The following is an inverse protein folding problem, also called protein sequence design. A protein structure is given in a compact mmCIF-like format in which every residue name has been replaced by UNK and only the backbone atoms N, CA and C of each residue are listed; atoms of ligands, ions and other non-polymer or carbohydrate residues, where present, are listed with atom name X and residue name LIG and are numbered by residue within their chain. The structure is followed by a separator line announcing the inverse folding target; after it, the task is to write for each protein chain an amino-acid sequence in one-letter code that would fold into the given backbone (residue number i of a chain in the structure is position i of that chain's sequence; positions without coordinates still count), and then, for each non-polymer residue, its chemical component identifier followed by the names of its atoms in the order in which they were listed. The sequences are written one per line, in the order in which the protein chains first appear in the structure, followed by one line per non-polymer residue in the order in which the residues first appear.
data_IF_890534746824
#
_entry.id   IF_890534746824
#
_cell.length_a   1.000
_cell.length_b   1.000
_cell.length_c   1.000
_cell.angle_alpha   90.00
_cell.angle_beta   90.00
_cell.angle_gamma   90.00
#
_symmetry.space_group_name_H-M   'P 1'
#
loop_
_entity.id
_entity.type
_entity.pdbx_description
1 polymer ?
#
# COMPACT_ATOMS: atom_id res chain seq x y z
N UNK A 1 -1.43 -0.29 5.74
CA UNK A 1 0.00 -1.22 6.38
C UNK A 1 0.79 -1.08 5.41
N UNK A 2 0.43 -1.15 4.27
CA UNK A 2 1.46 -1.11 3.24
C UNK A 2 2.63 -0.17 3.19
N UNK A 3 2.08 1.18 3.60
CA UNK A 3 3.01 2.12 3.24
C UNK A 3 4.05 1.85 4.40
N UNK A 4 3.71 1.38 5.61
CA UNK A 4 4.72 0.92 6.74
C UNK A 4 5.61 0.09 6.27
N UNK A 5 5.27 -1.24 5.52
CA UNK A 5 5.90 -2.07 5.25
C UNK A 5 7.08 -1.78 3.90
N UNK A 6 6.64 -0.89 3.29
CA UNK A 6 7.36 -0.35 2.45
C UNK A 6 9.15 0.54 3.07
N UNK A 7 7.99 1.50 4.16
CA UNK A 7 8.82 2.53 5.01
C UNK A 7 9.85 1.25 5.94
N UNK A 8 9.74 -0.12 6.20
CA UNK A 8 10.39 -0.66 6.89
C UNK A 8 11.59 -1.77 6.33
N UNK A 9 10.61 -2.21 4.82
CA UNK A 9 11.70 -2.73 4.05
C UNK A 9 13.10 -2.03 3.03
N UNK A 10 12.65 -0.34 3.31
CA UNK A 10 13.57 0.22 2.54
C UNK A 10 13.46 1.42 3.52
N UNK A 11 14.37 1.77 4.77
CA UNK A 11 14.63 2.54 5.60
C UNK A 11 14.72 4.14 5.22
N UNK A 12 15.27 4.30 4.00
CA UNK A 12 16.36 5.32 3.30
C UNK A 12 15.31 6.11 1.97
N UNK A 13 15.12 7.15 2.85
CA UNK A 13 13.67 8.20 2.27
C UNK A 13 14.32 8.81 0.85
N UNK A 14 15.63 9.17 0.74
CA UNK A 14 15.79 9.97 -0.66
C UNK A 14 15.64 8.34 -1.99
N UNK A 15 15.89 7.29 -1.14
CA UNK A 15 15.47 6.06 -1.99
C UNK A 15 13.79 5.97 -2.49
N UNK A 16 13.09 6.36 -0.93
CA UNK A 16 12.19 6.28 -1.84
C UNK A 16 11.06 7.04 -2.44
N UNK A 17 12.16 8.20 -2.19
CA UNK A 17 11.38 9.64 -2.62
C UNK A 17 11.72 9.49 -4.73
N UNK A 18 13.06 8.72 -5.10
CA UNK A 18 13.28 8.72 -6.25
C UNK A 18 12.48 7.95 -7.13
N UNK A 19 12.14 6.46 -5.95
CA UNK A 19 11.31 5.72 -6.83
C UNK A 19 9.76 5.88 -6.69
N UNK A 20 9.22 6.97 -5.75
CA UNK A 20 7.53 7.31 -6.28
C UNK A 20 7.49 7.70 -7.46
N UNK A 21 8.02 8.50 -8.09
CA UNK A 21 7.89 8.91 -9.82
C UNK A 21 7.84 7.83 -10.71
N UNK A 22 8.61 6.59 -9.62
CA UNK A 22 8.41 5.88 -11.02
C UNK A 22 6.60 4.73 -11.31
N UNK A 23 6.56 4.73 -10.16
CA UNK A 23 5.18 4.02 -9.50
C UNK A 23 3.54 4.85 -9.95
N UNK A 24 4.18 5.88 -9.33
CA UNK A 24 3.13 7.44 -9.60
C UNK A 24 3.01 7.58 -11.39
N UNK A 25 3.62 7.53 -12.05
CA UNK A 25 3.36 8.04 -13.25
C UNK A 25 2.93 6.32 -14.28
N UNK A 26 2.86 5.08 -13.54
CA UNK A 26 3.16 3.88 -14.23
C UNK A 26 1.52 3.38 -14.06
N UNK A 27 0.66 3.44 -14.94
CA UNK A 27 -1.14 2.48 -14.56
C UNK A 27 -0.89 1.27 -14.32
N UNK A 28 0.51 0.38 -14.48
CA UNK A 28 -0.05 -0.81 -14.05
C UNK A 28 0.58 -0.96 -12.42
N UNK A 29 1.37 0.02 -12.12
CA UNK A 29 1.61 -0.13 -10.92
C UNK A 29 0.36 0.88 -9.96
N UNK A 30 -0.23 1.53 -10.43
CA UNK A 30 -1.40 2.15 -9.30
C UNK A 30 -2.66 1.26 -9.70
N UNK A 31 -2.46 0.40 -10.04
CA UNK A 31 -3.53 -0.69 -10.32
C UNK A 31 -2.96 -1.82 -8.99
N UNK A 32 -1.82 -2.27 -9.33
CA UNK A 32 -1.14 -2.84 -8.00
C UNK A 32 -1.23 -2.32 -6.37
N UNK A 33 -0.77 -0.72 -6.63
CA UNK A 33 -1.55 -0.56 -5.00
C UNK A 33 -2.15 -0.51 -4.83
N UNK A 34 -3.68 -0.16 -5.28
CA UNK A 34 -5.40 -0.66 -5.37
C UNK A 34 -5.06 -1.71 -4.99
N UNK A 35 -4.59 -3.04 -6.05
CA UNK A 35 -5.02 -4.01 -5.26
C UNK A 35 -4.37 -4.56 -3.68
N UNK A 36 -3.21 -3.92 -3.57
CA UNK A 36 -2.50 -3.83 -2.37
C UNK A 36 -3.55 -3.24 -1.04
N UNK A 37 -3.79 -2.21 -0.98
CA UNK A 37 -4.78 -1.62 -0.55
C UNK A 37 -6.33 -2.40 -0.43
N UNK A 38 -6.31 -3.14 -1.50
CA UNK A 38 -8.00 -3.62 -1.17
C UNK A 38 -7.45 -4.96 -0.56
N UNK A 39 -6.80 -5.43 -0.25
CA UNK A 39 -6.35 -6.90 0.05
C UNK A 39 -6.25 -7.10 1.76
N UNK A 40 -5.19 -5.44 1.80
CA UNK A 40 -5.57 -5.16 3.40
C UNK A 40 -7.24 -4.74 4.16
N UNK A 41 -7.38 -4.43 3.42
CA UNK A 41 -8.62 -3.59 4.07
C UNK A 41 -9.35 -5.06 3.90
N UNK A 42 -9.69 -5.98 3.14
CA UNK A 42 -10.35 -6.80 3.21
C UNK A 42 -10.06 -7.54 4.68
N UNK A 43 -8.77 -7.70 4.74
CA UNK A 43 -8.54 -8.29 6.21
C UNK A 43 -8.99 -7.60 7.51
N UNK A 44 -9.25 -6.46 7.39
CA UNK A 44 -9.37 -5.07 8.76
C UNK A 44 -11.05 -5.47 8.43
N UNK A 45 -11.84 -5.16 7.48
CA UNK A 45 -13.01 -5.45 7.32
C UNK A 45 -13.57 -6.73 8.53
N UNK A 46 -12.76 -7.57 7.76
CA UNK A 46 -13.34 -9.12 8.39
C UNK A 46 -12.75 -9.15 9.86
N UNK A 47 -11.74 -8.78 10.04
CA UNK A 47 -11.37 -8.32 11.77
C UNK A 47 -12.25 -7.83 12.56
N UNK A 48 -13.35 -6.76 11.88
CA UNK A 48 -14.06 -5.50 12.37
C UNK A 48 -15.63 -6.20 12.49
N UNK A 49 -15.63 -7.47 12.08
CA UNK A 49 -16.98 -7.73 11.53
C UNK A 49 -17.77 -7.24 10.81
N UNK A 50 -16.83 -6.60 9.62
CA UNK A 50 -17.25 -5.14 8.70
C UNK A 50 -18.36 -4.44 9.30
N UNK A 51 -17.93 -3.76 10.52
CA UNK A 51 -18.63 -3.19 11.36
C UNK A 51 -20.39 -2.98 11.17
N UNK A 52 -20.82 -4.49 11.24
CA UNK A 52 -21.97 -4.33 11.09
C UNK A 52 -22.74 -3.80 12.85
N UNK A 53 -21.71 -3.45 13.80
CA UNK A 53 -22.12 -3.75 15.38
C UNK A 53 -22.13 -2.22 15.77
#
# INVERSE_FOLDING_TARGET
MARLVIKTTQPDEAVREKLRDVYANDASMLLQVGHIVATEFATIAAANHYWRE
#
